data_IF_829161514505
#
_entry.id   IF_829161514505
#
_cell.length_a   1.000
_cell.length_b   1.000
_cell.length_c   1.000
_cell.angle_alpha   90.00
_cell.angle_beta   90.00
_cell.angle_gamma   90.00
#
_symmetry.space_group_name_H-M   'P 1'
#
loop_
_entity.id
_entity.type
_entity.pdbx_description
1 polymer ?
#
# COMPACT_ATOMS: atom_id res chain seq x y z
N UNK A 1 11.11 -3.07 -8.43
CA UNK A 1 9.39 -3.66 -8.63
C UNK A 1 8.59 -2.65 -8.16
N UNK A 2 8.84 -2.00 -7.16
CA UNK A 2 7.79 -0.76 -6.52
C UNK A 2 7.49 0.40 -7.67
N UNK A 3 8.71 0.81 -8.51
CA UNK A 3 8.76 1.54 -9.72
C UNK A 3 7.98 1.34 -10.96
N UNK A 4 8.12 0.27 -11.27
CA UNK A 4 7.43 -0.48 -11.99
C UNK A 4 5.54 -0.74 -12.10
N UNK A 5 5.50 -0.81 -10.61
CA UNK A 5 4.64 -0.93 -9.92
C UNK A 5 3.55 0.35 -9.89
N UNK A 6 4.16 1.25 -9.97
CA UNK A 6 4.12 2.80 -9.78
C UNK A 6 3.38 2.93 -11.35
N UNK A 7 4.36 2.90 -12.40
CA UNK A 7 4.22 2.86 -13.97
C UNK A 7 3.08 2.05 -14.30
N UNK A 8 3.37 0.86 -14.11
CA UNK A 8 2.03 0.24 -14.46
C UNK A 8 0.64 0.49 -14.19
N UNK A 9 0.33 0.78 -12.90
CA UNK A 9 -0.83 1.91 -12.34
C UNK A 9 -1.06 3.16 -12.79
N UNK A 10 -0.13 3.54 -12.69
CA UNK A 10 -0.51 4.94 -13.48
C UNK A 10 -0.98 5.01 -14.88
N UNK A 11 -0.50 3.77 -15.94
CA UNK A 11 -0.96 3.71 -17.01
C UNK A 11 -2.06 3.15 -17.11
N UNK A 12 -2.21 2.30 -16.02
CA UNK A 12 -3.84 1.83 -15.95
C UNK A 12 -4.59 3.04 -15.61
N UNK A 13 -4.32 3.87 -14.68
CA UNK A 13 -5.55 5.29 -14.23
C UNK A 13 -5.81 5.59 -15.60
N UNK A 14 -4.43 6.00 -16.34
CA UNK A 14 -4.81 7.06 -17.43
C UNK A 14 -5.31 6.68 -18.36
N UNK A 15 -5.49 4.75 -18.80
CA UNK A 15 -6.41 4.13 -19.59
C UNK A 15 -7.80 4.34 -19.30
N UNK A 16 -7.68 4.34 -17.68
CA UNK A 16 -9.49 4.18 -17.25
C UNK A 16 -10.23 5.15 -17.47
N UNK A 17 -9.33 6.20 -17.22
CA UNK A 17 -9.75 7.76 -17.62
C UNK A 17 -11.06 8.16 -16.52
N UNK A 18 -10.31 8.14 -15.40
CA UNK A 18 -11.26 8.65 -14.20
C UNK A 18 -11.66 9.79 -14.29
N UNK A 19 -13.26 10.30 -13.65
CA UNK A 19 -13.64 11.40 -13.67
C UNK A 19 -13.20 12.51 -12.52
N UNK A 20 -11.66 12.96 -12.68
CA UNK A 20 -11.11 13.41 -11.86
C UNK A 20 -11.65 14.87 -10.74
N UNK A 21 -12.33 15.86 -11.84
CA UNK A 21 -13.20 16.49 -11.05
C UNK A 21 -14.02 16.33 -9.94
N UNK A 22 -15.11 15.38 -10.22
CA UNK A 22 -15.63 14.47 -9.51
C UNK A 22 -14.89 13.64 -7.55
N UNK A 23 -14.15 12.96 -8.17
CA UNK A 23 -12.96 12.43 -7.20
C UNK A 23 -12.61 13.63 -6.71
N UNK A 24 -12.27 14.57 -6.97
CA UNK A 24 -11.38 16.20 -6.25
C UNK A 24 -12.71 16.29 -5.05
N UNK A 25 -13.97 16.67 -5.87
CA UNK A 25 -15.04 17.45 -5.34
C UNK A 25 -15.52 16.17 -3.61
N UNK A 26 -15.73 14.85 -4.54
CA UNK A 26 -16.59 14.15 -3.28
C UNK A 26 -15.53 13.71 -2.24
N UNK A 27 -13.94 13.98 -2.28
CA UNK A 27 -13.24 13.54 -1.70
C UNK A 27 -12.84 14.71 -0.40
N UNK A 28 -13.40 16.27 -0.75
CA UNK A 28 -13.60 16.76 0.49
C UNK A 28 -15.41 17.14 0.73
N UNK A 29 -16.06 16.72 -0.08
CA UNK A 29 -17.49 16.88 0.28
C UNK A 29 -17.78 16.20 -0.42
N UNK A 30 -18.32 15.03 0.17
CA UNK A 30 -18.99 13.29 0.08
C UNK A 30 -20.38 13.29 -0.14
N UNK A 31 -21.52 13.06 -0.67
CA UNK A 31 -22.63 12.86 -0.74
C UNK A 31 -23.34 12.49 0.75
N UNK A 32 -22.33 11.39 1.16
CA UNK A 32 -22.86 10.46 2.18
C UNK A 32 -22.16 10.26 2.89
N UNK A 33 -21.67 11.30 3.79
CA UNK A 33 -20.33 11.04 4.84
C UNK A 33 -20.49 9.68 5.54
N UNK A 34 -21.90 9.36 6.58
CA UNK A 34 -22.04 8.74 7.43
C UNK A 34 -21.70 7.46 6.58
N UNK A 35 -21.58 6.95 5.54
CA UNK A 35 -21.63 5.27 4.71
C UNK A 35 -20.45 5.39 4.73
N UNK A 36 -19.23 6.66 4.87
CA UNK A 36 -18.10 6.27 4.89
C UNK A 36 -17.20 5.96 5.81
N UNK A 37 -18.28 6.29 7.37
CA UNK A 37 -17.50 5.94 8.31
C UNK A 37 -16.72 4.27 8.36
N UNK A 38 -17.53 3.53 8.21
CA UNK A 38 -17.12 2.14 8.11
C UNK A 38 -15.74 1.69 7.25
N UNK A 39 -15.93 2.26 5.87
CA UNK A 39 -14.59 1.91 5.37
C UNK A 39 -13.70 2.82 5.68
N UNK A 40 -13.29 3.94 6.15
CA UNK A 40 -12.31 4.92 7.11
C UNK A 40 -12.03 4.24 8.17
N UNK A 41 -12.72 3.55 8.63
CA UNK A 41 -11.87 2.54 10.33
C UNK A 41 -11.73 1.59 9.35
N UNK A 42 -12.03 0.63 8.79
CA UNK A 42 -11.37 -0.54 8.12
C UNK A 42 -10.13 0.01 7.21
N UNK A 43 -9.98 1.20 6.57
CA UNK A 43 -8.99 1.60 6.23
C UNK A 43 -7.82 1.68 6.90
N UNK A 44 -8.09 2.82 8.13
CA UNK A 44 -7.03 3.10 8.57
C UNK A 44 -6.92 2.19 9.36
N UNK A 45 -7.60 1.15 10.53
CA UNK A 45 -7.07 -0.08 11.32
C UNK A 45 -6.30 -1.23 10.89
N UNK A 46 -6.56 -1.31 9.16
CA UNK A 46 -5.90 -2.19 8.20
C UNK A 46 -4.71 -1.92 7.80
N UNK A 47 -4.15 -0.42 7.78
CA UNK A 47 -3.23 0.14 7.32
C UNK A 47 -1.99 1.12 8.17
N UNK A 48 -2.68 1.69 8.92
CA UNK A 48 -1.91 2.68 10.26
C UNK A 48 -1.48 1.69 11.85
N UNK A 49 -2.66 0.71 12.30
CA UNK A 49 -2.37 -0.12 13.18
C UNK A 49 -1.75 -1.12 13.59
N UNK A 50 -0.85 -1.17 12.37
CA UNK A 50 -0.22 -2.75 12.61
C UNK A 50 1.30 -2.35 13.44
N UNK A 51 1.04 -3.85 14.18
CA UNK A 51 2.02 -3.87 15.27
C UNK A 51 3.64 -3.79 14.56
N UNK A 52 3.53 -3.52 13.33
CA UNK A 52 5.09 -3.58 12.64
C UNK A 52 5.95 -1.99 12.68
N UNK A 53 4.79 -1.45 13.15
CA UNK A 53 4.88 0.29 12.90
C UNK A 53 5.59 0.34 14.50
N UNK A 54 5.66 -0.44 15.63
CA UNK A 54 5.92 -0.32 17.10
C UNK A 54 7.42 -1.40 16.93
N UNK A 55 7.19 -2.63 16.47
CA UNK A 55 8.16 -3.91 16.51
C UNK A 55 9.24 -3.49 15.68
N UNK A 56 9.09 -2.24 14.50
CA UNK A 56 10.13 -2.29 13.46
C UNK A 56 11.21 -1.32 13.93
N UNK A 57 11.02 -0.33 15.09
CA UNK A 57 11.79 0.47 15.88
C UNK A 57 13.35 0.43 16.17
N UNK A 58 13.46 -0.76 16.86
CA UNK A 58 14.47 -1.66 17.04
C UNK A 58 15.43 -2.13 15.82
N UNK A 59 14.94 -2.12 14.26
CA UNK A 59 15.43 -2.16 13.33
C UNK A 59 16.89 -1.15 12.64
N UNK A 60 16.36 -0.01 13.54
CA UNK A 60 17.04 1.67 13.34
C UNK A 60 18.02 1.04 14.07
N UNK A 61 17.90 0.91 15.25
CA UNK A 61 18.79 0.51 16.38
C UNK A 61 19.91 -0.36 15.90
N UNK A 62 19.67 -1.38 15.46
CA UNK A 62 20.23 -2.37 15.37
C UNK A 62 21.71 -2.03 14.06
N UNK A 63 20.88 -1.58 13.33
CA UNK A 63 21.49 -0.56 11.71
C UNK A 63 22.81 0.19 12.15
N UNK A 64 22.74 0.58 13.47
CA UNK A 64 23.74 1.18 14.31
C UNK A 64 23.03 2.72 14.10
N UNK A 65 22.08 3.04 14.08
CA UNK A 65 21.58 4.56 13.88
C UNK A 65 21.24 5.05 15.09
N UNK A 66 22.18 5.49 15.63
CA UNK A 66 21.78 6.04 17.31
C UNK A 66 22.28 7.17 17.45
N UNK A 67 21.58 8.42 18.22
CA UNK A 67 21.40 9.67 18.26
C UNK A 67 20.57 10.61 17.45
N UNK A 68 20.90 11.69 18.01
CA UNK A 68 20.02 13.16 17.22
C UNK A 68 20.68 13.45 15.77
N UNK A 69 21.47 13.17 15.62
CA UNK A 69 22.78 13.26 14.24
C UNK A 69 21.53 12.30 12.79
N UNK A 70 20.78 11.33 13.27
CA UNK A 70 20.32 10.16 12.38
C UNK A 70 18.86 10.49 12.25
N UNK A 71 18.35 11.67 12.97
CA UNK A 71 17.07 11.80 12.91
C UNK A 71 16.94 12.39 11.30
N UNK A 72 17.81 13.56 10.81
CA UNK A 72 17.39 13.84 9.60
C UNK A 72 17.35 12.67 8.41
N UNK A 73 18.14 11.63 8.56
CA UNK A 73 18.07 10.47 7.55
C UNK A 73 16.41 9.99 8.15
N UNK A 74 16.28 9.54 9.13
CA UNK A 74 14.91 8.65 9.43
C UNK A 74 14.04 9.42 9.20
N UNK A 75 13.57 11.07 9.13
CA UNK A 75 12.62 11.48 9.07
C UNK A 75 12.63 11.83 7.42
N UNK A 76 13.16 11.56 6.60
CA UNK A 76 13.34 11.77 5.24
C UNK A 76 12.99 10.34 4.44
N UNK A 77 13.63 9.31 5.45
CA UNK A 77 13.07 8.33 4.78
C UNK A 77 11.67 7.63 5.10
N UNK A 78 11.24 8.15 6.29
CA UNK A 78 9.83 7.65 6.46
C UNK A 78 9.17 9.06 5.64
N UNK A 79 9.43 10.12 5.31
CA UNK A 79 8.34 10.60 4.62
C UNK A 79 8.37 10.51 3.13
N UNK A 80 9.55 9.94 2.72
CA UNK A 80 9.71 9.25 1.39
C UNK A 80 8.41 8.17 1.22
N UNK A 81 8.60 7.14 2.39
CA UNK A 81 7.99 6.01 2.16
C UNK A 81 6.51 6.50 2.61
N UNK A 82 6.02 7.21 3.16
CA UNK A 82 4.57 7.81 3.24
C UNK A 82 4.03 8.23 2.02
N UNK A 83 5.02 9.14 0.86
CA UNK A 83 4.70 9.91 -0.07
C UNK A 83 4.45 8.38 -1.21
N UNK A 84 5.46 7.87 -1.24
CA UNK A 84 5.31 6.81 -1.73
C UNK A 84 4.21 6.03 -2.29
N UNK A 85 3.97 5.38 -0.82
CA UNK A 85 2.66 4.83 -0.67
C UNK A 85 1.28 5.49 -0.86
N UNK A 86 1.13 6.97 -0.61
CA UNK A 86 0.23 7.49 -0.63
C UNK A 86 -0.34 7.79 -2.61
N UNK A 87 0.80 8.35 -3.28
CA UNK A 87 0.79 7.86 -4.90
C UNK A 87 -0.10 7.21 -5.42
N UNK A 88 0.49 5.84 -4.47
CA UNK A 88 0.59 4.73 -5.46
C UNK A 88 -1.19 4.08 -4.57
N UNK A 89 -1.35 4.56 -3.69
CA UNK A 89 -2.94 4.31 -3.18
C UNK A 89 -4.12 5.39 -4.18
N UNK A 90 -3.34 6.51 -4.18
CA UNK A 90 -3.97 7.27 -5.06
C UNK A 90 -4.37 7.61 -6.53
N UNK A 91 -3.40 6.36 -7.03
CA UNK A 91 -3.15 6.46 -8.44
C UNK A 91 -4.14 4.61 -8.62
N UNK A 92 -4.23 4.13 -7.66
CA UNK A 92 -5.15 2.58 -7.45
C UNK A 92 -6.22 3.03 -7.52
N UNK A 93 -6.46 3.90 -6.36
CA UNK A 93 -7.90 3.93 -6.53
C UNK A 93 -8.54 5.30 -7.74
N UNK A 94 -7.93 5.82 -7.75
CA UNK A 94 -8.61 6.39 -9.13
C UNK A 94 -8.42 5.27 -10.66
N UNK A 95 -7.69 4.71 -10.88
CA UNK A 95 -7.48 3.55 -11.71
C UNK A 95 -9.06 2.68 -11.79
N UNK A 96 -9.22 2.19 -10.79
CA UNK A 96 -10.93 1.26 -10.13
C UNK A 96 -11.68 2.30 -10.19
N UNK A 97 -12.01 3.91 -10.10
CA UNK A 97 -12.50 4.27 -10.37
C UNK A 97 -13.08 4.82 -11.77
N UNK A 98 -12.35 4.51 -12.67
CA UNK A 98 -12.23 4.89 -13.46
C UNK A 98 -12.91 3.81 -14.41
N UNK A 99 -12.62 2.68 -14.10
CA UNK A 99 -13.51 1.59 -14.19
C UNK A 99 -14.45 1.15 -14.16
N UNK A 100 -14.59 1.53 -12.52
CA UNK A 100 -15.84 1.04 -11.93
C UNK A 100 -17.38 2.21 -12.72
N UNK A 101 -16.59 3.79 -12.71
CA UNK A 101 -17.82 4.56 -13.74
C UNK A 101 -18.58 3.84 -15.11
N UNK A 102 -17.30 3.35 -15.71
CA UNK A 102 -18.02 2.77 -17.26
C UNK A 102 -18.88 1.94 -16.85
N UNK A 103 -19.60 1.04 -15.99
CA UNK A 103 -20.60 0.23 -15.49
C UNK A 103 -19.67 -1.17 -15.39
N UNK A 104 -18.73 -1.39 -15.60
CA UNK A 104 -18.17 -2.79 -15.42
C UNK A 104 -18.38 -3.42 -13.94
N UNK A 105 -18.94 -4.44 -13.84
CA UNK A 105 -19.01 -5.14 -12.51
C UNK A 105 -17.76 -6.26 -12.16
N UNK A 106 -16.73 -5.25 -11.39
CA UNK A 106 -15.60 -6.27 -11.22
C UNK A 106 -16.22 -7.60 -10.56
N UNK A 107 -14.99 -8.61 -10.36
CA UNK A 107 -14.81 -9.82 -9.76
C UNK A 107 -14.78 -9.56 -8.32
N UNK A 108 -15.77 -9.83 -7.19
CA UNK A 108 -15.93 -9.93 -5.95
C UNK A 108 -14.54 -10.59 -5.12
N UNK A 109 -13.96 -12.03 -5.86
CA UNK A 109 -12.95 -12.43 -5.62
C UNK A 109 -11.79 -11.17 -5.49
N UNK A 110 -11.11 -10.79 -6.50
CA UNK A 110 -10.24 -9.92 -7.15
C UNK A 110 -10.52 -8.84 -7.72
N UNK A 111 -10.85 -7.67 -6.98
CA UNK A 111 -11.54 -6.37 -7.68
C UNK A 111 -10.41 -6.04 -8.37
N UNK A 112 -9.13 -5.61 -8.00
CA UNK A 112 -7.91 -4.81 -8.53
C UNK A 112 -7.51 -5.38 -9.77
N UNK A 113 -7.23 -7.12 -10.11
CA UNK A 113 -7.07 -7.53 -10.90
C UNK A 113 -7.82 -7.38 -12.52
N UNK A 114 -9.24 -7.27 -11.41
CA UNK A 114 -10.42 -7.16 -12.76
C UNK A 114 -9.91 -5.75 -13.58
N UNK A 115 -9.84 -4.93 -12.81
CA UNK A 115 -9.34 -3.57 -13.02
C UNK A 115 -8.55 -3.82 -13.82
N UNK A 116 -7.06 -4.06 -13.56
CA UNK A 116 -6.22 -4.44 -14.83
C UNK A 116 -6.59 -5.21 -16.42
N UNK A 117 -7.02 -6.58 -15.88
CA UNK A 117 -7.39 -6.97 -17.04
C UNK A 117 -9.08 -6.44 -17.83
N UNK A 118 -9.63 -5.28 -17.22
CA UNK A 118 -10.65 -4.39 -18.03
C UNK A 118 -9.77 -3.48 -18.69
N UNK A 119 -8.49 -2.62 -18.31
CA UNK A 119 -7.37 -2.00 -18.81
C UNK A 119 -6.51 -2.17 -19.53
N UNK A 120 -6.21 -3.19 -18.77
CA UNK A 120 -4.90 -4.22 -20.47
C UNK A 120 -5.10 -5.03 -21.07
N UNK A 121 -6.34 -5.70 -20.72
CA UNK A 121 -6.71 -7.12 -20.96
C UNK A 121 -6.24 -8.49 -20.55
N UNK A 122 -5.88 -9.75 -20.73
CA UNK A 122 -5.55 -10.47 -20.07
C UNK A 122 -4.53 -10.85 -19.52
N UNK A 123 -3.45 -9.90 -20.03
CA UNK A 123 -2.21 -9.47 -20.49
C UNK A 123 -2.03 -8.48 -18.91
N UNK A 124 -2.83 -7.57 -18.56
CA UNK A 124 -2.79 -6.67 -17.44
C UNK A 124 -3.06 -7.25 -15.47
N UNK A 125 -3.61 -8.52 -16.10
CA UNK A 125 -4.19 -9.58 -15.06
C UNK A 125 -2.90 -10.00 -14.82
N UNK A 126 -2.77 -10.58 -15.95
CA UNK A 126 -0.96 -11.48 -15.33
C UNK A 126 0.07 -10.76 -14.90
N UNK A 127 0.30 -9.61 -15.62
CA UNK A 127 1.37 -8.33 -14.57
C UNK A 127 1.06 -8.18 -13.34
N UNK A 128 -0.07 -7.80 -13.20
CA UNK A 128 -0.57 -7.54 -11.77
C UNK A 128 -0.63 -8.83 -10.88
N UNK A 129 -1.22 -10.15 -11.36
CA UNK A 129 -0.67 -11.39 -10.43
C UNK A 129 0.97 -11.43 -9.89
N UNK A 130 1.58 -10.98 -10.80
CA UNK A 130 3.33 -11.46 -10.86
C UNK A 130 3.47 -9.87 -9.69
N UNK A 131 3.12 -9.25 -10.10
CA UNK A 131 3.66 -7.83 -9.14
C UNK A 131 2.91 -8.16 -7.92
N UNK A 132 1.61 -8.46 -7.47
CA UNK A 132 1.22 -8.12 -6.50
C UNK A 132 1.89 -9.66 -5.10
N UNK A 133 2.13 -10.95 -6.26
CA UNK A 133 3.05 -11.94 -5.78
C UNK A 133 3.92 -11.50 -5.11
N UNK A 134 4.84 -10.95 -5.69
CA UNK A 134 6.07 -10.92 -5.16
C UNK A 134 6.23 -9.57 -4.26
N UNK A 135 5.21 -8.75 -4.25
CA UNK A 135 5.15 -7.67 -3.20
C UNK A 135 4.95 -8.36 -2.04
N UNK A 136 3.94 -9.70 -2.05
CA UNK A 136 3.17 -10.44 -0.80
C UNK A 136 4.57 -11.13 -0.56
N UNK A 137 5.03 -12.16 -1.16
CA UNK A 137 6.35 -12.35 -0.64
C UNK A 137 7.61 -11.71 -0.27
N UNK A 138 7.55 -10.27 -0.44
CA UNK A 138 8.72 -9.80 -0.09
C UNK A 138 7.87 -8.96 1.33
N UNK A 139 6.45 -9.00 1.53
CA UNK A 139 5.99 -8.41 2.63
C UNK A 139 6.00 -9.54 3.86
N UNK A 140 5.56 -10.66 3.64
CA UNK A 140 5.64 -11.41 4.23
C UNK A 140 7.01 -12.24 4.78
N UNK A 141 7.91 -12.10 4.03
CA UNK A 141 9.34 -11.72 4.40
C UNK A 141 9.60 -10.77 5.51
N UNK A 142 9.70 -9.76 5.36
CA UNK A 142 9.76 -8.16 5.93
C UNK A 142 8.84 -8.62 7.22
N UNK A 143 7.94 -9.34 7.50
CA UNK A 143 6.73 -9.38 8.74
C UNK A 143 7.36 -10.28 9.68
N UNK A 144 7.85 -11.61 9.11
CA UNK A 144 8.98 -13.00 9.56
C UNK A 144 9.88 -11.89 10.34
N UNK A 145 10.69 -11.27 9.69
CA UNK A 145 12.21 -10.89 9.76
C UNK A 145 11.85 -9.91 11.23
N UNK A 146 11.11 -9.20 11.19
CA UNK A 146 11.12 -8.27 12.08
C UNK A 146 10.07 -8.20 13.36
N UNK A 147 9.28 -9.59 13.23
CA UNK A 147 8.10 -10.46 14.70
C UNK A 147 9.95 -11.10 14.87
N UNK A 148 10.79 -11.64 13.95
CA UNK A 148 11.09 -12.71 14.52
C UNK A 148 12.39 -12.38 15.39
N UNK A 149 12.98 -10.92 15.17
CA UNK A 149 14.06 -10.09 15.61
C UNK A 149 13.60 -8.91 16.78
N UNK A 150 12.03 -8.60 16.70
CA UNK A 150 11.59 -7.82 17.92
C UNK A 150 11.54 -9.09 19.04
N UNK A 151 11.29 -10.61 19.00
CA UNK A 151 10.64 -11.58 19.92
C UNK A 151 12.52 -11.27 20.76
N UNK A 152 13.50 -11.57 19.82
CA UNK A 152 15.13 -11.66 20.53
C UNK A 152 15.21 -10.27 21.21
N UNK A 153 14.92 -9.21 21.13
CA UNK A 153 15.16 -8.21 21.79
C UNK A 153 14.20 -8.38 23.32
N UNK A 154 13.36 -9.22 23.22
CA UNK A 154 12.56 -9.66 24.92
C UNK A 154 12.77 -10.54 25.40
N UNK A 155 13.61 -11.96 24.71
CA UNK A 155 13.92 -12.65 25.67
C UNK A 155 15.63 -13.13 25.11
N UNK A 156 16.77 -12.80 25.77
CA UNK A 156 17.57 -13.61 25.04
C UNK A 156 18.53 -14.37 24.43
N UNK A 157 17.04 -15.63 25.33
CA UNK A 157 17.71 -17.21 24.76
C UNK A 157 16.93 -17.69 23.64
N UNK A 158 16.36 -16.65 23.08
CA UNK A 158 15.83 -17.12 21.48
C UNK A 158 17.11 -16.65 20.08
N UNK A 159 18.23 -16.02 21.02
CA UNK A 159 19.41 -15.77 20.11
C UNK A 159 19.74 -17.11 19.16
N UNK A 160 19.33 -18.09 19.73
CA UNK A 160 20.54 -19.55 19.13
C UNK A 160 19.40 -20.28 18.22
N UNK A 161 18.39 -19.56 18.19
CA UNK A 161 17.42 -20.02 16.55
C UNK A 161 17.80 -19.56 15.78
#
# INVERSE_FOLDING_TARGET
LGVIMILVVAYVMVVSNPPYGDALIHSVAPEHPIKLILPIITLVGGTVGGYITFAGAHRILDSGMKGKEFLPFVNRSAIAGILTTGIMRTLLFLAVLGVVVTGVTLNADNPPASVFEHAIGPIGKNIFGVVIFAAAMSSVIGSAYTSATFLKTLHLSLIHI
#
